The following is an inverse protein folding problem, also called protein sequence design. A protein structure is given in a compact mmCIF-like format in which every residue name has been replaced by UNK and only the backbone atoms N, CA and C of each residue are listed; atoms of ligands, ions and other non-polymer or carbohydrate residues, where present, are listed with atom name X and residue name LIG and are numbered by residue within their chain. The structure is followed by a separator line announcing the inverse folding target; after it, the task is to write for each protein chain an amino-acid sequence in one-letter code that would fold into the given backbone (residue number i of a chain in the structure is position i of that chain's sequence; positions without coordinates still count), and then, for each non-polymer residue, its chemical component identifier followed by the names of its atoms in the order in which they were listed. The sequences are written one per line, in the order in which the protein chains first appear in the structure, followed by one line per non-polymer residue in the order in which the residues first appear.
data_IF_751571823282
#
_entry.id   IF_751571823282
#
_cell.length_a   1.000
_cell.length_b   1.000
_cell.length_c   1.000
_cell.angle_alpha   90.00
_cell.angle_beta   90.00
_cell.angle_gamma   90.00
#
_symmetry.space_group_name_H-M   'P 1'
#
loop_
_entity.id
_entity.type
_entity.pdbx_description
1 polymer ?
#
# COMPACT_ATOMS: atom_id res chain seq x y z
N UNK A 1 -9.78 12.28 -6.61
CA UNK A 1 -9.11 11.39 -5.52
C UNK A 1 -8.88 9.84 -6.49
N UNK A 2 -7.56 9.76 -7.03
CA UNK A 2 -7.36 8.23 -7.63
C UNK A 2 -7.90 7.11 -7.26
N UNK A 3 -8.96 6.05 -7.51
CA UNK A 3 -8.92 5.18 -6.55
C UNK A 3 -9.16 4.05 -7.69
N UNK A 4 -9.05 2.68 -7.50
CA UNK A 4 -9.25 1.72 -8.58
C UNK A 4 -9.89 0.52 -7.56
N UNK A 5 -10.39 -0.44 -7.94
CA UNK A 5 -11.11 -1.60 -7.06
C UNK A 5 -11.41 -2.95 -8.14
N UNK A 6 -11.04 -3.84 -7.30
CA UNK A 6 -10.92 -5.10 -8.10
C UNK A 6 -10.98 -6.48 -6.79
N UNK A 7 -11.65 -7.31 -7.88
CA UNK A 7 -12.13 -8.60 -6.66
C UNK A 7 -10.84 -9.81 -6.87
N UNK A 8 -10.11 -10.03 -5.79
CA UNK A 8 -8.87 -10.13 -5.63
C UNK A 8 -9.63 -12.07 -4.57
N UNK A 9 -8.80 -13.02 -5.07
CA UNK A 9 -8.87 -14.40 -5.00
C UNK A 9 -8.91 -15.26 -3.97
N UNK A 10 -9.48 -14.31 -2.74
CA UNK A 10 -8.80 -15.02 -1.69
C UNK A 10 -9.50 -14.28 -0.64
N UNK A 11 -10.39 -15.50 0.55
CA UNK A 11 -11.22 -14.81 1.55
C UNK A 11 -10.79 -13.08 2.03
N UNK A 12 -11.24 -12.44 2.54
CA UNK A 12 -11.06 -10.88 3.29
C UNK A 12 -9.65 -11.12 4.16
N UNK A 13 -10.35 -12.39 5.18
CA UNK A 13 -9.25 -12.21 6.21
C UNK A 13 -7.69 -12.82 5.65
N UNK A 14 -7.85 -13.50 4.65
CA UNK A 14 -6.49 -14.38 4.35
C UNK A 14 -5.81 -12.73 3.41
N UNK A 15 -6.85 -11.72 2.99
CA UNK A 15 -5.92 -10.80 2.00
C UNK A 15 -5.48 -9.94 3.47
N UNK A 16 -6.40 -10.00 4.63
CA UNK A 16 -6.06 -8.86 5.51
C UNK A 16 -4.92 -9.16 5.83
N UNK A 17 -4.42 -10.74 6.39
CA UNK A 17 -3.03 -11.40 6.75
C UNK A 17 -1.97 -11.05 6.20
N UNK A 18 -2.44 -11.06 4.81
CA UNK A 18 -1.12 -10.65 3.66
C UNK A 18 -0.80 -8.92 4.02
N UNK A 19 -1.49 -8.05 3.75
CA UNK A 19 -1.47 -6.75 3.82
C UNK A 19 -1.12 -6.43 5.26
N UNK A 20 -1.58 -6.60 6.19
CA UNK A 20 -1.24 -6.44 7.61
C UNK A 20 0.01 -6.38 8.35
N UNK A 21 1.04 -7.40 7.22
CA UNK A 21 2.49 -7.57 7.71
C UNK A 21 2.99 -6.08 7.17
N UNK A 22 3.53 -5.88 8.32
CA UNK A 22 4.00 -4.07 7.75
C UNK A 22 5.66 -5.04 6.64
N UNK A 23 6.01 -5.36 6.63
CA UNK A 23 7.42 -5.87 5.60
C UNK A 23 6.51 -6.48 4.11
N UNK A 24 5.04 -6.78 3.89
CA UNK A 24 4.84 -6.95 3.20
C UNK A 24 4.68 -5.93 2.04
N UNK A 25 4.58 -4.67 2.69
CA UNK A 25 4.08 -3.35 1.66
C UNK A 25 4.97 -3.11 0.50
N UNK A 26 5.87 -3.08 0.39
CA UNK A 26 6.68 -3.04 -0.85
C UNK A 26 6.37 -4.26 -1.69
N UNK A 27 5.47 -5.25 -1.42
CA UNK A 27 5.62 -6.59 -1.96
C UNK A 27 4.29 -5.88 -3.31
N UNK A 28 3.53 -4.97 -3.14
CA UNK A 28 1.83 -4.85 -2.58
C UNK A 28 1.47 -3.10 -3.62
N UNK A 29 2.75 -2.28 -3.00
CA UNK A 29 2.40 -1.21 -2.88
C UNK A 29 3.37 -0.58 -3.74
N UNK A 30 3.24 -0.27 -5.53
CA UNK A 30 5.04 -0.01 -6.32
C UNK A 30 5.41 1.02 -5.94
N UNK A 31 5.19 1.69 -4.98
CA UNK A 31 5.79 3.41 -4.55
C UNK A 31 6.72 3.03 -3.87
N UNK A 32 7.18 1.92 -2.98
CA UNK A 32 7.80 1.48 -2.41
C UNK A 32 8.80 0.16 -2.59
N UNK A 33 9.75 -0.08 -2.78
CA UNK A 33 10.90 -0.72 -2.62
C UNK A 33 11.55 -1.49 -0.72
N UNK A 34 10.97 -1.28 -0.39
CA UNK A 34 11.82 -1.39 1.28
C UNK A 34 10.85 -0.61 2.06
N UNK A 35 10.90 -1.13 3.36
CA UNK A 35 10.49 -0.56 4.38
C UNK A 35 10.72 -1.45 5.67
N UNK A 36 10.89 -0.21 6.86
CA UNK A 36 11.67 -0.59 8.28
C UNK A 36 10.45 -0.03 9.52
N UNK A 37 9.58 -1.13 9.53
CA UNK A 37 8.38 -0.96 10.70
C UNK A 37 9.08 -0.02 11.63
N UNK A 38 8.28 0.55 12.59
CA UNK A 38 8.55 0.68 14.36
C UNK A 38 8.15 -0.03 14.98
N UNK A 39 8.40 -0.25 16.61
CA UNK A 39 8.10 -0.84 17.24
C UNK A 39 6.06 -1.57 17.17
N UNK A 40 5.33 -0.56 16.73
CA UNK A 40 3.89 -0.57 16.99
C UNK A 40 3.50 -1.43 16.09
N UNK A 41 4.38 -1.75 14.63
CA UNK A 41 4.12 -2.38 13.83
C UNK A 41 2.35 -1.62 12.87
N UNK A 42 1.86 -2.10 12.75
CA UNK A 42 0.65 -1.83 12.33
C UNK A 42 -0.71 -1.22 13.16
N UNK A 43 -0.08 -0.44 13.53
CA UNK A 43 -0.85 0.79 14.41
C UNK A 43 -0.88 2.07 13.97
N UNK A 44 -2.38 2.44 14.77
CA UNK A 44 -2.27 4.43 14.58
C UNK A 44 -1.38 5.39 15.10
N UNK A 45 -0.86 5.45 14.03
CA UNK A 45 0.57 6.51 14.84
C UNK A 45 1.83 5.79 14.53
N UNK A 46 1.73 4.54 14.14
CA UNK A 46 3.18 4.05 13.68
C UNK A 46 3.74 4.42 12.32
N UNK A 47 5.17 4.59 13.00
CA UNK A 47 5.93 5.68 11.77
C UNK A 47 6.51 4.43 11.13
N UNK A 48 6.59 4.66 9.91
CA UNK A 48 7.80 3.32 9.01
C UNK A 48 8.78 4.56 8.32
N UNK A 49 9.80 4.11 8.26
CA UNK A 49 10.90 4.21 6.91
C UNK A 49 10.49 3.26 5.59
N UNK A 50 10.64 4.38 4.61
CA UNK A 50 10.43 3.69 3.13
C UNK A 50 11.42 4.29 2.21
N UNK A 51 11.45 3.01 1.58
CA UNK A 51 12.53 3.68 0.17
C UNK A 51 11.71 3.45 -0.72
N UNK A 52 11.91 4.72 -1.69
CA UNK A 52 11.40 4.64 -3.18
C UNK A 52 12.14 4.14 -4.20
N UNK A 53 10.49 3.37 -5.22
CA UNK A 53 11.13 2.97 -5.94
C UNK A 53 11.64 3.37 -6.99
N UNK A 54 11.72 4.62 -7.38
CA UNK A 54 13.02 4.96 -8.74
C UNK A 54 13.48 6.53 -7.96
N UNK A 55 15.27 5.86 -7.67
CA UNK A 55 15.99 7.27 -7.80
C UNK A 55 17.09 6.50 -8.77
N UNK A 56 17.46 7.16 -9.72
CA UNK A 56 18.56 6.92 -10.87
C UNK A 56 19.47 6.91 -9.63
N UNK A 57 20.90 5.50 -10.58
CA UNK A 57 21.34 4.93 -9.60
C UNK A 57 22.60 5.90 -8.72
N UNK A 58 22.69 7.35 -9.93
CA UNK A 58 23.72 8.39 -9.53
C UNK A 58 23.25 9.29 -8.82
N UNK A 59 21.36 9.63 -8.61
CA UNK A 59 20.95 10.11 -7.81
C UNK A 59 20.40 9.43 -6.14
N UNK A 60 20.93 8.11 -6.10
CA UNK A 60 20.22 7.81 -5.14
C UNK A 60 20.86 8.09 -3.58
N UNK A 61 20.82 8.30 -2.95
CA UNK A 61 20.90 8.59 -1.44
C UNK A 61 21.04 7.02 -0.89
N UNK A 62 21.71 7.18 -0.16
CA UNK A 62 21.89 5.78 0.81
C UNK A 62 20.90 5.60 1.71
N UNK A 63 19.89 5.84 2.23
CA UNK A 63 18.81 6.07 3.10
C UNK A 63 17.62 6.25 2.44
N UNK A 64 16.49 5.54 3.45
CA UNK A 64 15.34 6.05 3.38
C UNK A 64 14.95 7.21 3.19
N UNK A 65 13.88 6.92 1.84
CA UNK A 65 14.05 8.18 1.65
C UNK A 65 12.66 8.67 1.84
N UNK A 66 12.06 8.58 2.90
CA UNK A 66 10.43 8.80 2.95
C UNK A 66 10.39 8.26 4.39
N UNK A 67 8.89 8.56 5.13
CA UNK A 67 8.30 8.24 6.04
C UNK A 67 7.06 8.29 5.73
N UNK A 68 6.34 7.18 6.34
CA UNK A 68 5.03 6.79 6.29
C UNK A 68 4.41 7.56 7.77
N UNK A 69 3.43 7.32 7.99
CA UNK A 69 2.56 7.29 9.07
C UNK A 69 1.31 7.17 9.37
N UNK A 70 1.20 5.57 9.49
CA UNK A 70 -0.08 5.11 10.04
C UNK A 70 -0.62 5.50 10.63
N UNK A 71 -2.33 5.93 9.41
CA UNK A 71 -3.22 6.67 10.00
C UNK A 71 -4.58 6.00 10.40
N UNK A 72 -5.03 4.98 9.65
CA UNK A 72 -6.25 4.24 10.30
C UNK A 72 -5.91 2.50 9.92
N UNK A 73 -6.43 2.06 11.24
CA UNK A 73 -6.37 0.71 10.93
C UNK A 73 -7.51 0.21 11.61
N UNK A 74 -8.12 -0.40 10.58
CA UNK A 74 -9.63 -1.28 11.17
C UNK A 74 -9.26 -2.61 10.36
N UNK A 75 -9.18 -3.47 11.56
CA UNK A 75 -9.07 -5.14 11.12
C UNK A 75 -9.96 -5.75 10.21
N UNK A 76 -9.15 -6.22 9.42
CA UNK A 76 -9.54 -6.65 8.38
C UNK A 76 -10.62 -5.87 7.42
N UNK A 77 -10.61 -4.48 7.46
CA UNK A 77 -11.59 -3.60 6.57
C UNK A 77 -10.79 -2.50 5.93
N UNK A 78 -10.16 -2.18 6.88
CA UNK A 78 -9.18 -0.80 6.28
C UNK A 78 -7.43 -0.42 6.94
N UNK A 79 -6.92 -0.18 5.97
CA UNK A 79 -5.38 0.74 6.19
C UNK A 79 -5.16 1.56 5.74
N UNK A 80 -4.88 2.49 5.92
CA UNK A 80 -4.26 4.20 5.24
C UNK A 80 -3.27 4.79 6.18
N UNK A 81 -2.48 5.16 5.13
CA UNK A 81 -1.29 6.09 5.71
C UNK A 81 -0.65 7.43 5.20
N UNK A 82 0.03 8.10 5.55
CA UNK A 82 0.10 9.33 5.18
C UNK A 82 1.82 9.92 4.38
N UNK A 83 2.08 9.34 3.57
CA UNK A 83 3.75 9.44 3.28
C UNK A 83 3.88 11.00 3.16
N UNK A 84 4.94 11.31 4.31
CA UNK A 84 5.63 12.44 4.83
C UNK A 84 5.89 13.31 3.66
N UNK A 85 6.74 13.19 2.38
CA UNK A 85 7.65 13.68 1.32
C UNK A 85 6.66 13.98 0.37
N UNK A 86 6.10 13.31 0.24
CA UNK A 86 5.01 13.22 -0.85
C UNK A 86 3.93 13.62 -0.98
N UNK A 87 3.52 14.46 0.46
CA UNK A 87 2.41 14.94 1.08
C UNK A 87 1.02 14.31 0.40
N UNK A 88 0.90 12.89 0.53
CA UNK A 88 0.02 11.96 -0.08
C UNK A 88 -1.08 11.03 1.13
N UNK A 89 -1.86 10.97 0.90
CA UNK A 89 -2.63 9.93 1.87
C UNK A 89 -2.76 8.68 0.93
N UNK A 90 -2.47 7.72 1.27
CA UNK A 90 -3.13 6.71 0.17
C UNK A 90 -3.82 5.09 1.36
N UNK A 91 -4.60 4.18 0.72
CA UNK A 91 -4.84 3.47 1.54
C UNK A 91 -5.74 1.83 0.82
N UNK A 92 -6.32 1.27 1.30
CA UNK A 92 -6.81 -0.18 0.56
C UNK A 92 -8.14 -0.48 2.15
N UNK A 93 -9.07 -0.58 1.10
CA UNK A 93 -10.19 -0.96 1.82
C UNK A 93 -10.66 -2.23 1.53
N UNK A 94 -10.95 -3.37 2.30
CA UNK A 94 -11.85 -4.89 2.17
C UNK A 94 -12.92 -4.67 2.45
N UNK A 95 -13.61 -5.24 1.25
CA UNK A 95 -15.35 -5.75 1.80
C UNK A 95 -15.33 -7.07 1.07
N UNK A 96 -16.59 -8.03 1.67
CA UNK A 96 -16.55 -9.03 1.54
C UNK A 96 -17.43 -9.06 0.01
N UNK A 97 -16.82 -10.10 -0.80
CA UNK A 97 -17.27 -10.65 -2.10
C UNK A 97 -17.69 -12.15 -2.43
N UNK A 98 -18.29 -12.66 -1.27
CA UNK A 98 -18.70 -13.92 -1.44
C UNK A 98 -17.28 -14.59 -0.55
N UNK A 99 -17.07 -15.29 -1.19
CA UNK A 99 -15.81 -15.93 -0.53
C UNK A 99 -14.50 -15.34 -1.33
N UNK A 100 -14.83 -14.25 -1.99
CA UNK A 100 -13.58 -12.96 -2.46
C UNK A 100 -13.41 -12.28 -2.02
N UNK A 101 -12.87 -11.28 -2.04
CA UNK A 101 -12.69 -9.72 -1.31
C UNK A 101 -12.56 -8.94 -2.40
N UNK A 102 -13.13 -7.89 -2.43
CA UNK A 102 -13.66 -6.65 -3.28
C UNK A 102 -12.56 -5.51 -2.45
N UNK A 103 -11.71 -5.52 -3.30
CA UNK A 103 -10.24 -4.41 -2.75
C UNK A 103 -10.53 -3.28 -3.52
N UNK A 104 -10.68 -2.20 -2.46
CA UNK A 104 -10.64 -0.62 -3.75
C UNK A 104 -9.29 -0.32 -2.49
N UNK A 105 -8.14 0.41 -3.40
CA UNK A 105 -6.46 1.36 -3.13
C UNK A 105 -7.28 2.69 -4.29
N UNK A 106 -6.65 3.80 -2.85
CA UNK A 106 -6.89 5.47 -3.33
C UNK A 106 -5.44 5.28 -2.69
N UNK A 107 -5.06 6.79 -3.43
CA UNK A 107 -4.75 7.80 -3.35
C UNK A 107 -5.45 9.32 -3.11
N UNK A 108 -5.13 10.13 -2.28
CA UNK A 108 -5.44 11.56 -1.70
C UNK A 108 -4.23 12.34 -1.70
N UNK A 109 -4.16 13.68 -2.06
CA UNK A 109 -3.72 14.80 -1.73
C UNK A 109 -3.88 15.75 -2.54
N UNK A 110 -2.66 17.08 -2.82
CA UNK A 110 -2.66 18.05 -3.74
C UNK A 110 -3.05 17.67 -5.02
N UNK A 111 -3.43 18.39 -6.07
CA UNK A 111 -4.05 18.22 -7.15
C UNK A 111 -2.60 17.90 -7.91
N UNK A 112 -1.70 18.81 -7.76
CA UNK A 112 -0.82 18.81 -8.31
C UNK A 112 0.55 17.43 -7.99
N UNK A 113 0.29 16.71 -7.18
CA UNK A 113 1.13 16.04 -6.75
C UNK A 113 0.42 15.01 -7.32
N UNK A 114 -1.37 14.58 -7.66
CA UNK A 114 -1.70 13.44 -8.27
C UNK A 114 -1.57 13.24 -9.54
N UNK A 115 -1.02 14.60 -10.49
CA UNK A 115 -0.95 14.72 -11.21
C UNK A 115 0.88 13.91 -11.55
N UNK A 116 1.63 13.91 -10.63
CA UNK A 116 3.04 13.52 -10.91
C UNK A 116 3.04 12.46 -10.76
N UNK A 117 4.02 12.08 -11.18
CA UNK A 117 4.97 10.56 -10.92
C UNK A 117 4.50 9.37 -11.14
N UNK A 118 3.44 9.39 -11.36
CA UNK A 118 2.39 7.89 -12.05
C UNK A 118 1.59 7.69 -10.47
N UNK A 119 1.19 8.78 -9.03
CA UNK A 119 0.74 8.97 -8.41
C UNK A 119 -0.76 8.23 -9.19
N UNK A 120 -1.75 8.47 -9.64
CA UNK A 120 -3.27 8.01 -10.35
C UNK A 120 -2.93 6.79 -11.01
N UNK A 121 -1.49 6.05 -11.61
CA UNK A 121 -1.74 4.29 -11.77
C UNK A 121 -1.24 3.54 -9.89
N UNK A 122 -1.07 4.14 -9.30
CA UNK A 122 -0.53 3.58 -7.73
C UNK A 122 -1.75 2.80 -7.54
N UNK A 123 -3.28 3.07 -7.36
CA UNK A 123 -4.45 2.18 -6.73
C UNK A 123 -4.51 1.17 -7.94
N UNK A 124 -3.90 1.44 -9.17
CA UNK A 124 -4.66 -0.26 -10.76
C UNK A 124 -3.54 -0.75 -9.83
N UNK A 125 -2.05 -0.29 -10.04
CA UNK A 125 -0.89 -1.23 -9.98
C UNK A 125 -0.73 -2.02 -9.12
N UNK A 126 -1.10 -1.22 -7.38
CA UNK A 126 -1.29 -2.27 -6.25
C UNK A 126 -2.35 -3.35 -5.95
N UNK A 127 -3.41 -2.80 -6.66
CA UNK A 127 -4.10 -3.72 -6.75
C UNK A 127 -4.10 -5.23 -7.92
N UNK A 128 -3.10 -4.60 -8.87
CA UNK A 128 -2.89 -5.95 -9.61
C UNK A 128 -1.54 -6.94 -8.97
N UNK A 129 -1.04 -6.20 -8.34
CA UNK A 129 0.43 -7.14 -7.19
C UNK A 129 -0.70 -7.79 -6.63
N UNK A 130 -1.36 -7.34 -5.63
CA UNK A 130 -2.30 -7.96 -4.66
C UNK A 130 -2.80 -9.37 -5.27
N UNK A 131 -3.36 -9.04 -6.46
CA UNK A 131 -3.86 -10.27 -7.65
C UNK A 131 -3.49 -11.28 -7.69
N UNK A 132 -2.28 -10.83 -8.08
CA UNK A 132 -1.41 -12.07 -8.15
C UNK A 132 -0.37 -12.68 -7.49
N UNK A 133 -0.53 -12.08 -5.78
CA UNK A 133 -0.19 -12.62 -4.64
C UNK A 133 -1.25 -13.67 -3.80
N UNK A 134 -2.53 -12.88 -4.47
CA UNK A 134 -3.30 -14.09 -3.65
C UNK A 134 -3.49 -14.94 -4.44
N UNK A 135 -3.50 -15.13 -5.84
CA UNK A 135 -3.53 -16.02 -6.70
C UNK A 135 -2.29 -17.39 -6.13
N UNK A 136 -1.38 -16.76 -6.20
CA UNK A 136 -0.08 -17.83 -6.39
C UNK A 136 -0.33 -17.78 -4.80
N UNK A 137 -0.56 -17.44 -3.87
CA UNK A 137 -1.40 -18.34 -2.37
C UNK A 137 -2.29 -19.68 -2.71
N UNK A 138 -3.04 -18.89 -3.58
CA UNK A 138 -4.34 -19.85 -4.02
C UNK A 138 -3.75 -21.79 -4.50
N UNK A 139 -2.82 -20.85 -5.58
CA UNK A 139 -1.96 -22.65 -6.02
C UNK A 139 -1.45 -23.00 -5.52
N UNK A 140 -1.24 -22.50 -4.14
CA UNK A 140 -0.25 -23.39 -3.47
C UNK A 140 -1.19 -25.00 -2.66
#
# INVERSE_FOLDING_TARGET
MPSASRVLLAPREDVWALVAEPYSLPDWWPAYTGVEPDRRGLAEGARWAVVRSRTPGFLRRPRGNGLIVIRRVTPGAELAWHDVQQSLEAGLRLEDAGRQTQATAWVDGPFWRLLSEGARGLPQQALARLHDLCQTAADL
#
